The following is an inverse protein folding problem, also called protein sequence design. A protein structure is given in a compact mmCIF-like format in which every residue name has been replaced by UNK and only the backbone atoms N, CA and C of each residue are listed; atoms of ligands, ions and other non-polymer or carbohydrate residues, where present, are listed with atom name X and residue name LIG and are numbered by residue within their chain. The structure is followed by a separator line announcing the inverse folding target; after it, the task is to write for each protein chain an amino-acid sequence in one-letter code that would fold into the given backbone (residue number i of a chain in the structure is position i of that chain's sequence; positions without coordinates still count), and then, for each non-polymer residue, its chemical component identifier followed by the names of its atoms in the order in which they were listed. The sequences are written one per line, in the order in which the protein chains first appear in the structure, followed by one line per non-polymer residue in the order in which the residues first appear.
data_IF_259074461520
#
_entry.id   IF_259074461520
#
_cell.length_a   1.000
_cell.length_b   1.000
_cell.length_c   1.000
_cell.angle_alpha   90.00
_cell.angle_beta   90.00
_cell.angle_gamma   90.00
#
_symmetry.space_group_name_H-M   'P 1'
#
loop_
_entity.id
_entity.type
_entity.pdbx_description
1 polymer ?
#
# COMPACT_ATOMS: atom_id res chain seq x y z
N UNK A 1 -75.16 21.59 -70.08
CA UNK A 1 -74.33 20.91 -70.51
C UNK A 1 -72.83 21.46 -70.85
N UNK A 2 -71.74 20.65 -70.98
CA UNK A 2 -71.36 19.76 -70.11
C UNK A 2 -69.88 19.87 -69.42
N UNK A 3 -68.89 19.67 -68.17
CA UNK A 3 -68.45 18.69 -67.72
C UNK A 3 -67.06 19.48 -67.65
N UNK A 4 -66.87 19.36 -66.20
CA UNK A 4 -64.89 19.18 -65.47
C UNK A 4 -63.76 18.73 -66.61
N UNK A 5 -62.39 18.42 -65.34
CA UNK A 5 -61.84 18.12 -65.02
C UNK A 5 -60.52 19.46 -63.91
N UNK A 6 -60.64 19.81 -63.21
CA UNK A 6 -60.00 20.57 -62.11
C UNK A 6 -59.72 19.33 -61.20
N UNK A 7 -58.85 18.32 -61.53
CA UNK A 7 -58.78 16.89 -60.66
C UNK A 7 -57.37 17.10 -60.25
N UNK A 8 -56.85 17.64 -59.32
CA UNK A 8 -55.55 17.38 -57.70
C UNK A 8 -54.36 17.19 -58.19
N UNK A 9 -53.53 18.26 -57.93
CA UNK A 9 -52.55 18.58 -57.85
C UNK A 9 -51.76 18.80 -56.34
N UNK A 10 -52.86 19.18 -55.23
CA UNK A 10 -52.47 19.88 -54.56
C UNK A 10 -52.24 19.00 -52.87
N UNK A 11 -52.40 17.56 -53.25
CA UNK A 11 -52.27 16.74 -52.43
C UNK A 11 -50.84 15.79 -51.93
N UNK A 12 -50.23 16.04 -52.93
CA UNK A 12 -48.76 15.63 -52.89
C UNK A 12 -47.71 16.27 -52.01
N UNK A 13 -47.57 17.46 -51.48
CA UNK A 13 -46.82 17.50 -50.50
C UNK A 13 -47.43 17.77 -49.26
N UNK A 14 -48.25 16.54 -49.03
CA UNK A 14 -48.96 16.96 -47.30
C UNK A 14 -48.26 15.52 -46.69
N UNK A 15 -47.96 14.47 -47.51
CA UNK A 15 -47.35 12.54 -47.46
C UNK A 15 -46.23 13.05 -46.87
N UNK A 16 -45.18 13.98 -47.39
CA UNK A 16 -43.52 13.61 -46.89
C UNK A 16 -43.57 14.82 -45.66
N UNK A 17 -44.49 15.45 -45.07
CA UNK A 17 -44.28 16.29 -43.84
C UNK A 17 -44.68 15.17 -42.42
N UNK A 18 -45.21 14.31 -42.63
CA UNK A 18 -45.75 13.56 -41.68
C UNK A 18 -44.98 12.28 -40.96
N UNK A 19 -43.66 12.11 -41.71
CA UNK A 19 -42.76 10.96 -41.32
C UNK A 19 -41.66 11.41 -40.33
N UNK A 20 -41.60 12.78 -39.67
CA UNK A 20 -40.91 13.18 -38.88
C UNK A 20 -41.81 12.87 -37.08
N UNK A 21 -42.22 12.40 -37.06
CA UNK A 21 -42.86 12.10 -35.95
C UNK A 21 -42.03 11.48 -35.08
N UNK A 22 -41.58 12.98 -34.20
CA UNK A 22 -41.03 13.42 -33.01
C UNK A 22 -40.47 11.96 -32.39
N UNK A 23 -39.31 11.73 -32.37
CA UNK A 23 -38.76 10.52 -30.78
C UNK A 23 -39.22 11.32 -30.07
N UNK A 24 -39.99 12.10 -29.76
CA UNK A 24 -40.89 12.18 -27.98
C UNK A 24 -40.32 10.44 -27.25
N UNK A 25 -38.80 10.78 -27.06
CA UNK A 25 -38.73 10.14 -26.11
C UNK A 25 -39.47 9.95 -24.40
N UNK A 26 -40.51 9.56 -24.72
CA UNK A 26 -41.56 9.52 -23.60
C UNK A 26 -40.71 9.08 -22.24
N UNK A 27 -39.74 9.90 -21.79
CA UNK A 27 -39.08 9.98 -20.97
C UNK A 27 -39.43 9.89 -19.66
N UNK A 28 -40.25 8.05 -19.47
CA UNK A 28 -40.81 7.99 -18.23
C UNK A 28 -39.57 8.67 -16.91
N UNK A 29 -39.80 8.48 -15.54
CA UNK A 29 -39.28 8.41 -14.46
C UNK A 29 -38.14 7.38 -14.31
N UNK A 30 -38.69 6.11 -14.96
CA UNK A 30 -38.05 4.67 -14.40
C UNK A 30 -36.76 5.28 -15.74
N UNK A 31 -36.89 6.16 -16.93
CA UNK A 31 -35.16 6.16 -17.68
C UNK A 31 -34.48 7.07 -17.06
N UNK A 32 -35.02 8.31 -16.68
CA UNK A 32 -34.20 8.95 -15.69
C UNK A 32 -33.42 8.18 -13.91
N UNK A 33 -34.26 7.58 -13.88
CA UNK A 33 -33.81 6.73 -12.50
C UNK A 33 -32.70 5.68 -12.59
N UNK A 34 -32.74 4.88 -13.98
CA UNK A 34 -31.65 4.38 -14.79
C UNK A 34 -30.62 5.11 -14.85
N UNK A 35 -30.72 6.08 -15.63
CA UNK A 35 -29.56 7.29 -16.23
C UNK A 35 -28.95 7.54 -14.76
N UNK A 36 -29.81 7.86 -13.49
CA UNK A 36 -29.38 8.35 -12.10
C UNK A 36 -28.33 7.16 -11.40
N UNK A 37 -29.17 5.97 -11.48
CA UNK A 37 -28.17 4.91 -10.89
C UNK A 37 -26.72 4.83 -11.68
N UNK A 38 -27.01 4.60 -12.94
CA UNK A 38 -25.77 4.89 -13.69
C UNK A 38 -24.65 5.42 -13.55
N UNK A 39 -24.80 6.94 -13.30
CA UNK A 39 -24.29 7.84 -13.19
C UNK A 39 -23.33 7.60 -11.85
N UNK A 40 -24.33 7.45 -10.80
CA UNK A 40 -24.03 7.28 -9.20
C UNK A 40 -22.88 5.86 -9.35
N UNK A 41 -23.45 5.03 -9.63
CA UNK A 41 -22.35 3.43 -10.13
C UNK A 41 -21.25 3.75 -10.69
N UNK A 42 -21.17 4.53 -11.47
CA UNK A 42 -19.40 5.01 -12.51
C UNK A 42 -19.41 6.08 -10.99
N UNK A 43 -19.51 6.90 -10.48
CA UNK A 43 -19.08 8.15 -9.82
C UNK A 43 -18.94 7.24 -8.54
N UNK A 44 -19.27 6.10 -7.96
CA UNK A 44 -19.11 5.11 -6.88
C UNK A 44 -17.78 4.49 -7.05
N UNK A 45 -17.26 3.93 -8.36
CA UNK A 45 -16.34 3.80 -8.83
C UNK A 45 -15.01 4.26 -8.86
N UNK A 46 -15.12 5.23 -9.12
CA UNK A 46 -14.04 6.50 -9.33
C UNK A 46 -13.53 6.89 -8.31
N UNK A 47 -14.45 7.03 -7.24
CA UNK A 47 -14.38 7.50 -5.59
C UNK A 47 -13.57 6.43 -5.47
N UNK A 48 -13.72 5.10 -4.97
CA UNK A 48 -13.51 3.86 -4.95
C UNK A 48 -11.77 4.03 -5.11
N UNK A 49 -11.91 3.81 -6.20
CA UNK A 49 -10.64 3.37 -7.01
C UNK A 49 -9.65 4.79 -6.99
N UNK A 50 -9.89 6.22 -6.70
CA UNK A 50 -9.32 7.23 -5.92
C UNK A 50 -8.52 6.53 -4.45
N UNK A 51 -9.78 6.41 -3.96
CA UNK A 51 -9.67 5.97 -1.96
C UNK A 51 -8.60 5.01 -2.13
N UNK A 52 -8.52 3.93 -2.65
CA UNK A 52 -7.84 2.78 -3.22
C UNK A 52 -6.12 2.97 -2.81
N UNK A 53 -5.69 3.64 -4.32
CA UNK A 53 -4.70 4.30 -4.81
C UNK A 53 -4.25 5.15 -3.58
N UNK A 54 -5.27 5.81 -3.36
CA UNK A 54 -4.49 6.87 -1.78
C UNK A 54 -3.94 6.13 -0.28
N UNK A 55 -5.04 4.69 -0.18
CA UNK A 55 -4.03 3.92 1.13
C UNK A 55 -3.29 3.14 0.40
N UNK A 56 -2.64 2.83 -0.74
CA UNK A 56 -1.84 1.78 -1.15
C UNK A 56 -0.50 3.13 -0.95
N UNK A 57 -0.49 4.71 -1.61
CA UNK A 57 0.56 5.25 -1.23
C UNK A 57 1.26 5.47 0.04
N UNK A 58 0.70 5.48 0.87
CA UNK A 58 0.25 5.61 2.71
C UNK A 58 0.93 4.24 3.28
N UNK A 59 0.65 2.83 2.63
CA UNK A 59 1.05 1.92 3.22
C UNK A 59 2.67 2.08 2.56
N UNK A 60 2.90 2.62 1.31
CA UNK A 60 4.11 2.10 0.92
C UNK A 60 5.14 3.36 1.59
N UNK A 61 4.76 3.95 2.19
CA UNK A 61 5.46 4.91 3.24
C UNK A 61 5.92 4.62 4.13
N UNK A 62 4.60 4.33 5.07
CA UNK A 62 4.59 3.32 5.97
C UNK A 62 5.54 1.97 6.62
N UNK A 63 5.61 1.41 5.58
CA UNK A 63 6.09 -0.26 5.20
C UNK A 63 7.96 0.34 5.07
N UNK A 64 7.76 1.09 4.69
CA UNK A 64 9.20 1.87 4.46
C UNK A 64 9.91 2.34 5.63
N UNK A 65 9.16 3.32 6.58
CA UNK A 65 9.32 3.70 7.74
C UNK A 65 9.82 2.15 8.68
N UNK A 66 9.18 1.42 8.58
CA UNK A 66 8.83 -0.53 9.43
C UNK A 66 9.82 -1.18 8.86
N UNK A 67 10.54 -0.85 7.64
CA UNK A 67 11.84 -1.16 7.20
C UNK A 67 13.23 -0.81 7.57
N UNK A 68 12.90 0.33 7.56
CA UNK A 68 14.10 1.16 8.70
C UNK A 68 13.94 0.67 9.83
N UNK A 69 13.11 0.55 10.53
CA UNK A 69 13.40 0.66 12.21
C UNK A 69 13.43 -1.33 12.43
N UNK A 70 12.97 -1.59 11.37
CA UNK A 70 13.84 -3.45 11.67
C UNK A 70 14.90 -3.59 11.50
N UNK A 71 15.31 -2.73 10.26
CA UNK A 71 16.91 -2.55 10.11
C UNK A 71 17.89 -1.99 11.17
N UNK A 72 17.58 -1.32 11.71
CA UNK A 72 18.01 -0.29 12.86
C UNK A 72 17.80 -1.52 13.66
N UNK A 73 17.33 -2.18 14.13
CA UNK A 73 16.67 -2.85 15.53
C UNK A 73 17.99 -4.23 15.52
N UNK A 74 17.98 -4.92 14.06
CA UNK A 74 19.34 -6.29 13.73
C UNK A 74 20.10 -5.68 13.81
N UNK A 75 20.75 -4.17 13.11
CA UNK A 75 22.40 -4.07 13.64
C UNK A 75 22.16 -3.93 14.88
N UNK A 76 21.55 -3.46 15.77
CA UNK A 76 21.63 -3.27 17.34
C UNK A 76 21.33 -4.65 17.94
N UNK A 77 21.05 -5.74 17.68
CA UNK A 77 20.65 -6.84 18.33
C UNK A 77 22.12 -7.57 17.58
N UNK A 78 22.79 -7.50 16.32
CA UNK A 78 23.90 -8.12 16.17
C UNK A 78 25.14 -7.36 16.81
N UNK A 79 25.28 -5.96 16.95
CA UNK A 79 26.09 -5.39 17.87
C UNK A 79 26.45 -6.10 19.18
N UNK A 80 25.21 -5.76 20.06
CA UNK A 80 24.84 -6.32 21.34
C UNK A 80 25.44 -7.65 21.68
N UNK A 81 25.40 -8.63 20.28
CA UNK A 81 26.01 -10.27 20.63
C UNK A 81 27.36 -9.93 20.36
N UNK A 82 27.72 -9.29 18.98
CA UNK A 82 29.21 -8.99 19.03
C UNK A 82 29.96 -8.73 20.45
N UNK A 83 29.34 -7.35 20.76
CA UNK A 83 30.05 -7.22 22.37
C UNK A 83 30.18 -8.18 23.15
N UNK A 84 28.75 -9.18 23.16
CA UNK A 84 28.39 -10.19 24.66
C UNK A 84 29.83 -11.01 24.13
N UNK A 85 30.20 -11.16 22.87
CA UNK A 85 31.11 -12.45 22.49
C UNK A 85 32.37 -11.71 22.84
N UNK A 86 32.86 -10.80 22.46
CA UNK A 86 34.22 -9.52 22.63
C UNK A 86 34.32 -9.71 24.43
N UNK A 87 33.12 -9.30 25.38
CA UNK A 87 33.43 -9.38 26.55
C UNK A 87 33.45 -10.56 27.23
N UNK A 88 32.75 -11.27 26.94
CA UNK A 88 33.69 -13.03 27.36
C UNK A 88 34.28 -13.36 27.10
N UNK A 89 35.26 -13.21 25.21
CA UNK A 89 36.57 -13.32 25.22
C UNK A 89 37.49 -12.80 26.34
N UNK A 90 37.27 -11.10 26.42
CA UNK A 90 37.66 -10.62 27.48
C UNK A 90 38.01 -11.33 28.76
N UNK A 91 37.12 -11.46 29.82
CA UNK A 91 36.70 -11.69 30.58
C UNK A 91 37.18 -13.51 30.83
N UNK A 92 37.17 -14.34 29.92
CA UNK A 92 37.73 -15.95 29.90
C UNK A 92 39.23 -16.00 31.08
N UNK A 93 38.33 -16.66 31.77
CA UNK A 93 39.63 -17.20 32.64
C UNK A 93 41.15 -17.36 31.98
N UNK A 94 41.04 -18.64 30.87
CA UNK A 94 42.29 -19.09 30.02
C UNK A 94 43.05 -18.12 29.58
N UNK A 95 42.22 -16.70 28.65
CA UNK A 95 42.70 -15.84 27.80
C UNK A 95 43.62 -14.82 29.26
N UNK A 96 43.00 -14.70 30.23
CA UNK A 96 43.17 -13.88 31.59
C UNK A 96 44.71 -14.40 31.86
N UNK A 97 44.68 -16.10 31.98
CA UNK A 97 45.60 -16.73 32.37
C UNK A 97 46.69 -16.83 31.42
N UNK A 98 46.76 -17.07 30.77
CA UNK A 98 47.58 -16.54 29.09
C UNK A 98 48.46 -15.53 29.42
N UNK A 99 47.17 -14.22 29.36
CA UNK A 99 48.07 -12.79 29.41
C UNK A 99 48.87 -12.65 31.04
N UNK A 100 48.80 -13.03 31.88
CA UNK A 100 49.32 -13.13 33.33
C UNK A 100 50.70 -13.76 33.34
N UNK A 101 50.88 -15.32 32.33
CA UNK A 101 52.07 -15.60 32.19
C UNK A 101 52.98 -15.16 31.03
N UNK A 102 52.51 -15.15 30.04
CA UNK A 102 53.03 -14.45 28.93
C UNK A 102 53.27 -12.99 28.72
N UNK A 103 52.45 -12.01 29.36
CA UNK A 103 52.39 -10.48 29.30
C UNK A 103 53.10 -10.16 31.01
N UNK A 104 52.54 -10.72 31.85
CA UNK A 104 52.59 -9.77 33.23
C UNK A 104 54.02 -11.21 33.75
N UNK A 105 54.75 -11.88 33.42
CA UNK A 105 55.33 -12.93 34.09
C UNK A 105 54.63 -13.44 35.25
N UNK A 106 53.57 -13.42 35.44
CA UNK A 106 52.90 -13.87 36.79
C UNK A 106 52.81 -15.74 36.41
N UNK A 107 52.88 -16.12 38.00
CA UNK A 107 52.99 -17.67 37.78
C UNK A 107 52.03 -17.87 39.19
N UNK A 108 51.14 -18.95 39.11
CA UNK A 108 50.34 -19.86 40.68
C UNK A 108 51.27 -19.67 41.95
N UNK A 109 50.19 -18.46 42.45
CA UNK A 109 51.00 -18.38 43.80
C UNK A 109 51.54 -19.57 45.00
N UNK A 110 52.59 -19.73 45.80
CA UNK A 110 53.05 -20.87 46.19
C UNK A 110 52.37 -21.20 47.52
N UNK A 111 52.09 -22.29 47.83
CA UNK A 111 51.81 -22.32 49.14
C UNK A 111 52.03 -21.79 50.41
N UNK A 112 52.89 -21.15 50.21
CA UNK A 112 53.42 -20.28 51.83
C UNK A 112 52.74 -18.89 51.52
N UNK A 113 52.05 -18.41 50.46
CA UNK A 113 51.59 -17.41 50.12
C UNK A 113 50.29 -16.94 50.24
N UNK A 114 49.72 -18.30 50.31
CA UNK A 114 48.20 -18.30 50.70
C UNK A 114 47.30 -18.41 52.18
N UNK A 115 46.71 -17.34 52.00
CA UNK A 115 46.28 -16.97 53.52
C UNK A 115 44.59 -17.15 53.67
N UNK A 116 44.78 -18.44 54.53
CA UNK A 116 42.67 -18.30 54.13
C UNK A 116 42.29 -17.57 55.69
N UNK A 117 41.40 -16.68 54.83
CA UNK A 117 40.46 -15.75 56.30
C UNK A 117 39.43 -16.33 56.62
N UNK A 118 39.07 -16.24 57.91
CA UNK A 118 38.27 -17.08 58.53
C UNK A 118 36.59 -16.48 58.26
#
# INVERSE_FOLDING_TARGET
MPRNPTMRLSTMSQVLLARNRKLTYRQGHWWRAGVIVLVMATAGIVVSSFYWAYGNLQAVTLNYEISQAQEAQKQLLEMNRKLRIELSNLTAISRLEKLAVETYGMAPPRPDQVITVP
#
